data_IF_721248892954
#
_entry.id   IF_721248892954
#
_cell.length_a   1.000
_cell.length_b   1.000
_cell.length_c   1.000
_cell.angle_alpha   90.00
_cell.angle_beta   90.00
_cell.angle_gamma   90.00
#
_symmetry.space_group_name_H-M   'P 1'
#
loop_
_entity.id
_entity.type
_entity.pdbx_description
1 polymer ?
#
# COMPACT_ATOMS: atom_id res chain seq x y z
N UNK A 1 14.22 9.21 -18.71
CA UNK A 1 13.07 8.13 -19.03
C UNK A 1 13.41 7.04 -18.13
N UNK A 2 14.89 6.23 -18.30
CA UNK A 2 15.13 5.12 -16.83
C UNK A 2 14.82 5.80 -15.35
N UNK A 3 15.11 6.72 -15.66
CA UNK A 3 14.43 7.14 -13.76
C UNK A 3 13.16 7.22 -13.29
N UNK A 4 12.17 7.70 -14.41
CA UNK A 4 10.87 7.59 -13.92
C UNK A 4 10.43 6.09 -14.09
N UNK A 5 10.36 4.97 -14.66
CA UNK A 5 10.87 3.57 -14.98
C UNK A 5 11.12 3.16 -13.35
N UNK A 6 12.01 3.50 -12.99
CA UNK A 6 13.02 2.94 -11.79
C UNK A 6 12.06 3.20 -10.70
N UNK A 7 11.56 4.40 -10.60
CA UNK A 7 10.99 5.48 -9.69
C UNK A 7 9.66 4.57 -9.84
N UNK A 8 8.85 4.43 -10.85
CA UNK A 8 7.44 4.02 -10.49
C UNK A 8 7.63 2.43 -10.21
N UNK A 9 8.83 1.70 -10.15
CA UNK A 9 8.87 0.49 -10.03
C UNK A 9 9.46 -0.01 -8.25
N UNK A 10 10.36 1.05 -7.69
CA UNK A 10 10.22 1.02 -6.22
C UNK A 10 8.98 1.52 -5.56
N UNK A 11 8.29 2.11 -6.21
CA UNK A 11 6.89 2.86 -5.51
C UNK A 11 6.00 1.61 -5.38
N UNK A 12 5.64 0.45 -6.92
CA UNK A 12 4.92 0.00 -6.73
C UNK A 12 5.56 -1.54 -5.78
N UNK A 13 6.84 -1.74 -5.61
CA UNK A 13 7.03 -2.64 -4.96
C UNK A 13 7.01 -2.14 -3.21
N UNK A 14 7.13 -1.07 -2.86
CA UNK A 14 6.59 -0.13 -1.44
C UNK A 14 5.37 -0.42 -1.27
N UNK A 15 4.08 0.10 -2.48
CA UNK A 15 2.74 -0.24 -2.57
C UNK A 15 2.42 -1.59 -2.00
N UNK A 16 2.86 -2.62 -2.30
CA UNK A 16 2.71 -4.28 -2.44
C UNK A 16 3.19 -4.81 -1.14
N UNK A 17 4.58 -4.06 -0.75
CA UNK A 17 5.02 -4.36 0.62
C UNK A 17 4.21 -4.05 1.48
N UNK A 18 3.47 -3.06 1.60
CA UNK A 18 3.11 -2.36 3.02
C UNK A 18 1.64 -2.62 3.04
N UNK A 19 0.86 -3.04 1.77
CA UNK A 19 -0.59 -3.50 2.07
C UNK A 19 -0.47 -4.65 1.79
N UNK A 20 -0.05 -5.62 1.14
CA UNK A 20 0.05 -7.34 1.46
C UNK A 20 0.69 -7.52 2.91
N UNK A 21 1.77 -7.49 3.29
CA UNK A 21 2.11 -7.08 5.00
C UNK A 21 1.05 -6.72 5.65
N UNK A 22 0.77 -5.57 5.71
CA UNK A 22 -0.66 -5.03 6.93
C UNK A 22 -1.73 -6.27 7.17
N UNK A 23 -1.87 -6.69 5.31
CA UNK A 23 -3.26 -7.31 5.55
C UNK A 23 -2.87 -8.33 6.43
N UNK A 24 -2.13 -9.22 5.66
CA UNK A 24 -1.61 -10.71 6.47
C UNK A 24 -1.40 -10.09 8.06
N UNK A 25 -0.74 -9.14 8.64
CA UNK A 25 -0.99 -8.55 9.84
C UNK A 25 -2.15 -8.32 10.76
N UNK A 26 -3.17 -7.90 9.79
CA UNK A 26 -4.37 -8.13 10.77
C UNK A 26 -5.36 -8.84 10.56
N UNK A 27 -5.08 -9.63 9.45
CA UNK A 27 -5.59 -11.18 9.55
C UNK A 27 -5.35 -12.23 10.42
N UNK A 28 -3.98 -11.81 11.24
CA UNK A 28 -3.21 -12.53 12.36
C UNK A 28 -4.40 -11.49 13.74
N UNK A 29 -4.36 -10.57 13.76
CA UNK A 29 -4.56 -9.72 14.29
C UNK A 29 -6.36 -10.05 14.84
N UNK A 30 -7.04 -10.33 13.83
CA UNK A 30 -8.29 -10.92 13.83
C UNK A 30 -8.44 -12.57 14.68
N UNK A 31 -7.49 -12.96 14.07
CA UNK A 31 -8.19 -14.14 14.25
C UNK A 31 -7.16 -14.85 15.61
N UNK A 32 -5.57 -14.58 15.62
CA UNK A 32 -5.02 -14.89 16.61
C UNK A 32 -5.43 -14.30 17.88
N UNK A 33 -5.56 -13.09 18.01
CA UNK A 33 -5.24 -12.05 19.05
C UNK A 33 -7.18 -11.81 19.42
N UNK A 34 -8.26 -11.68 18.84
CA UNK A 34 -9.44 -11.61 19.01
C UNK A 34 -10.20 -12.87 18.94
N UNK A 35 -9.32 -13.76 18.40
CA UNK A 35 -10.18 -15.22 18.48
C UNK A 35 -11.20 -15.28 17.25
N UNK A 36 -11.27 -14.34 16.26
CA UNK A 36 -12.51 -14.50 15.26
C UNK A 36 -12.30 -15.43 14.28
N UNK A 37 -13.55 -16.64 14.29
CA UNK A 37 -13.49 -17.56 12.82
C UNK A 37 -12.32 -16.83 11.81
N UNK A 38 -12.16 -17.54 10.51
CA UNK A 38 -11.15 -16.62 9.38
C UNK A 38 -12.49 -16.74 8.80
N UNK A 39 -14.08 -16.67 8.70
CA UNK A 39 -15.08 -16.29 7.93
C UNK A 39 -15.20 -14.89 8.32
N UNK A 40 -15.10 -14.34 9.65
CA UNK A 40 -15.33 -13.23 10.09
C UNK A 40 -14.67 -12.21 10.14
N UNK A 41 -13.01 -12.89 9.84
CA UNK A 41 -11.76 -12.38 9.74
C UNK A 41 -11.82 -11.44 8.31
N UNK A 42 -12.16 -12.75 7.49
CA UNK A 42 -12.22 -12.05 5.92
C UNK A 42 -13.44 -11.15 5.56
N UNK A 43 -14.53 -11.56 5.87
CA UNK A 43 -15.17 -10.15 6.58
C UNK A 43 -15.45 -9.15 6.92
N UNK A 44 -14.44 -8.54 8.29
CA UNK A 44 -13.90 -7.73 8.67
C UNK A 44 -12.81 -7.02 7.80
N UNK A 45 -12.46 -7.54 6.60
CA UNK A 45 -11.34 -6.95 5.40
C UNK A 45 -12.01 -6.24 4.62
N UNK A 46 -13.55 -6.66 4.34
CA UNK A 46 -14.44 -5.88 3.03
C UNK A 46 -14.06 -4.52 2.97
N UNK A 47 -14.03 -3.65 3.99
CA UNK A 47 -14.12 -2.44 4.14
C UNK A 47 -12.66 -1.93 2.99
N UNK A 48 -11.33 -2.49 3.87
CA UNK A 48 -10.41 -2.46 3.13
C UNK A 48 -10.56 -3.05 1.44
N UNK A 49 -10.86 -3.40 1.13
CA UNK A 49 -11.15 -4.69 -0.31
C UNK A 49 -12.13 -3.12 -1.04
N UNK A 50 -13.29 -2.85 -0.12
CA UNK A 50 -14.07 -2.05 -1.53
C UNK A 50 -13.31 -0.58 -1.26
N UNK A 51 -12.58 -0.34 -0.92
CA UNK A 51 -12.24 0.95 -0.92
C UNK A 51 -11.39 1.39 -2.57
N UNK A 52 -10.96 0.13 -3.08
CA UNK A 52 -10.56 0.20 -4.24
C UNK A 52 -11.35 0.04 -5.55
N UNK A 53 -12.55 -0.34 -5.23
CA UNK A 53 -13.37 0.19 -6.03
C UNK A 53 -14.31 2.25 -6.31
N UNK A 54 -13.67 2.60 -5.51
CA UNK A 54 -13.93 3.73 -5.40
C UNK A 54 -12.56 4.29 -5.28
N UNK A 55 -11.78 4.22 -5.19
CA UNK A 55 -10.15 5.42 -5.02
C UNK A 55 -9.64 4.60 -6.47
N UNK A 56 -9.44 3.43 -7.04
CA UNK A 56 -8.68 3.30 -8.42
C UNK A 56 -9.43 3.80 -9.53
N UNK A 57 -11.17 4.25 -9.54
CA UNK A 57 -11.30 5.21 -10.75
C UNK A 57 -10.66 6.36 -10.71
N UNK A 58 -11.02 7.55 -9.40
CA UNK A 58 -10.62 8.52 -9.09
C UNK A 58 -9.09 8.42 -9.50
N UNK A 59 -8.20 7.42 -8.72
CA UNK A 59 -6.46 8.07 -9.19
C UNK A 59 -6.57 7.49 -10.62
N UNK A 60 -6.96 6.76 -11.47
CA UNK A 60 -6.40 6.87 -12.54
C UNK A 60 -6.99 8.20 -13.15
N UNK A 61 -8.51 8.45 -13.30
CA UNK A 61 -8.42 9.91 -13.52
C UNK A 61 -7.94 11.34 -13.26
N UNK A 62 -7.42 11.03 -11.79
CA UNK A 62 -6.52 12.34 -11.40
C UNK A 62 -5.42 11.98 -12.07
N UNK A 63 -4.48 11.05 -12.52
CA UNK A 63 -3.39 11.05 -12.97
C UNK A 63 -3.92 11.32 -14.66
N UNK A 64 -5.15 10.70 -15.23
CA UNK A 64 -4.87 11.43 -16.80
C UNK A 64 -5.14 12.76 -17.09
N UNK A 65 -5.72 13.40 -15.51
CA UNK A 65 -5.72 15.08 -16.35
C UNK A 65 -4.92 15.97 -15.28
N UNK A 66 -4.27 15.57 -14.83
CA UNK A 66 -2.88 16.35 -14.06
C UNK A 66 -1.38 15.83 -13.93
N UNK A 67 -1.05 15.24 -13.51
CA UNK A 67 0.36 14.48 -13.05
C UNK A 67 0.31 13.10 -12.50
N UNK A 68 1.18 12.34 -13.05
CA UNK A 68 1.09 10.65 -12.34
C UNK A 68 2.02 10.66 -10.75
N UNK A 69 2.45 11.25 -10.68
CA UNK A 69 3.19 11.97 -9.62
C UNK A 69 2.66 12.96 -8.40
N UNK A 70 1.95 13.35 -9.11
CA UNK A 70 1.23 14.28 -8.07
C UNK A 70 0.00 13.03 -7.45
N UNK A 71 -0.49 12.26 -8.20
CA UNK A 71 -1.53 11.23 -7.61
C UNK A 71 -0.86 10.10 -6.85
N UNK A 72 0.10 9.94 -7.22
CA UNK A 72 1.06 8.92 -6.31
C UNK A 72 1.35 9.21 -5.27
N UNK A 73 1.63 10.89 -5.06
CA UNK A 73 1.94 11.23 -3.65
C UNK A 73 0.78 11.47 -2.87
N UNK A 74 -0.22 12.05 -3.68
CA UNK A 74 -1.44 11.63 -2.75
C UNK A 74 -1.91 10.21 -1.81
N UNK A 75 -1.66 9.63 -3.08
CA UNK A 75 -2.26 8.09 -2.61
C UNK A 75 -0.70 7.78 -1.58
N UNK A 76 -0.25 8.31 -1.70
CA UNK A 76 1.22 7.10 -1.17
C UNK A 76 0.79 7.73 0.33
N UNK A 77 0.74 9.35 0.96
CA UNK A 77 0.55 10.22 1.67
C UNK A 77 -0.58 9.61 2.61
N UNK A 78 -1.70 9.54 1.87
CA UNK A 78 -3.07 8.83 2.38
C UNK A 78 -2.81 8.01 2.81
N UNK A 79 -2.29 6.71 2.40
CA UNK A 79 -2.11 5.42 2.92
C UNK A 79 -0.83 5.22 3.76
N UNK A 80 0.06 5.99 3.48
CA UNK A 80 1.06 6.40 5.05
C UNK A 80 -0.05 6.66 6.20
N UNK A 81 -0.49 7.89 6.15
CA UNK A 81 -1.55 7.96 7.23
C UNK A 81 -2.54 7.01 7.72
N UNK A 82 -3.06 6.27 6.76
CA UNK A 82 -4.29 5.17 7.04
C UNK A 82 -3.26 3.94 7.59
N UNK A 83 -2.49 3.44 6.80
CA UNK A 83 -1.38 2.66 7.79
C UNK A 83 -0.61 2.98 9.34
N UNK A 84 -0.52 4.17 9.98
CA UNK A 84 -0.01 4.64 10.73
C UNK A 84 -0.90 4.61 11.54
N UNK A 85 -2.13 5.41 11.07
CA UNK A 85 -3.06 5.23 12.05
C UNK A 85 -3.66 3.33 13.03
N UNK A 86 -3.77 2.88 12.14
CA UNK A 86 -3.87 1.47 12.63
C UNK A 86 -2.94 1.21 13.99
N UNK A 87 -1.93 1.82 13.98
CA UNK A 87 -1.23 1.91 15.60
C UNK A 87 -1.64 2.09 16.83
N UNK A 88 -3.09 2.99 16.54
CA UNK A 88 -4.33 2.83 17.88
C UNK A 88 -4.73 1.60 18.43
N UNK A 89 -5.05 0.74 17.46
CA UNK A 89 -5.77 -0.26 17.54
C UNK A 89 -5.25 -1.00 18.75
N UNK A 90 -6.21 -1.18 19.39
CA UNK A 90 -6.42 -2.40 21.03
C UNK A 90 -7.41 -3.07 21.04
N UNK A 91 -7.31 -4.12 21.82
CA UNK A 91 -8.55 -4.77 22.51
C UNK A 91 -10.24 -4.15 22.41
N UNK A 92 -9.90 -3.09 23.16
CA UNK A 92 -11.33 -2.53 23.08
C UNK A 92 -11.71 -1.77 21.97
N UNK A 93 -10.98 -1.73 20.83
CA UNK A 93 -11.18 -0.54 19.80
C UNK A 93 -12.80 -1.24 18.91
N UNK A 94 -13.36 0.39 18.50
CA UNK A 94 -14.48 -0.65 17.92
C UNK A 94 -14.42 -1.56 16.67
N UNK A 95 -14.88 -2.25 16.13
CA UNK A 95 -14.92 -2.52 14.62
C UNK A 95 -14.82 -1.62 13.61
N UNK A 96 -16.28 -0.56 13.95
CA UNK A 96 -16.20 0.86 12.79
C UNK A 96 -15.02 1.59 12.72
N UNK A 97 -13.63 1.60 13.95
CA UNK A 97 -13.20 2.15 13.67
C UNK A 97 -12.01 2.00 12.94
N UNK A 98 -11.80 0.50 13.20
CA UNK A 98 -10.97 -0.84 12.51
C UNK A 98 -11.35 -0.55 10.95
N UNK A 99 -12.58 -0.15 11.00
CA UNK A 99 -13.30 -0.98 9.56
C UNK A 99 -13.14 0.71 8.84
N UNK A 100 -12.61 1.89 9.10
CA UNK A 100 -12.74 3.00 8.93
C UNK A 100 -11.03 3.22 8.35
N UNK A 101 -10.25 3.37 9.56
CA UNK A 101 -8.61 2.87 9.24
C UNK A 101 -8.23 2.32 8.06
N UNK A 102 -8.67 1.21 8.19
CA UNK A 102 -8.14 0.29 6.65
C UNK A 102 -9.12 0.73 5.53
N UNK A 103 -9.89 1.40 5.58
CA UNK A 103 -10.78 2.01 4.57
C UNK A 103 -9.85 2.82 3.91
N UNK A 104 -9.23 3.89 4.72
CA UNK A 104 -8.15 4.72 4.51
C UNK A 104 -7.14 4.28 3.75
N UNK A 105 -6.14 3.44 4.45
CA UNK A 105 -5.19 2.82 3.95
C UNK A 105 -5.55 1.81 2.56
N UNK A 106 -6.20 1.38 2.55
CA UNK A 106 -6.68 0.70 1.38
C UNK A 106 -7.06 1.99 0.03
N UNK A 107 -7.64 2.83 0.50
CA UNK A 107 -7.81 3.86 -0.25
C UNK A 107 -6.24 4.32 -0.62
N UNK A 108 -5.63 4.93 0.02
CA UNK A 108 -4.29 5.50 -0.46
C UNK A 108 -3.27 4.66 -1.65
N UNK A 109 -3.43 3.23 -1.44
CA UNK A 109 -2.71 2.11 -2.18
C UNK A 109 -3.37 2.57 -3.65
N UNK A 110 -5.08 2.30 -3.64
CA UNK A 110 -5.81 1.95 -4.63
C UNK A 110 -5.51 3.24 -5.45
N UNK A 111 -5.59 4.47 -4.84
CA UNK A 111 -5.41 5.55 -5.85
C UNK A 111 -4.28 5.93 -6.47
N UNK A 112 -3.03 5.27 -5.58
CA UNK A 112 -1.39 5.75 -5.95
C UNK A 112 -1.40 4.39 -7.54
N UNK A 113 -1.99 3.16 -7.42
CA UNK A 113 -1.54 2.28 -8.14
C UNK A 113 -1.75 2.44 -9.62
N UNK A 114 -3.05 3.04 -10.01
CA UNK A 114 -3.05 3.43 -11.71
C UNK A 114 -2.19 4.21 -12.09
N UNK A 115 -1.65 5.03 -11.47
CA UNK A 115 -0.73 6.04 -11.58
C UNK A 115 0.45 5.85 -11.27
N UNK A 116 0.92 5.08 -10.55
CA UNK A 116 2.40 4.41 -11.14
C UNK A 116 2.78 3.52 -12.06
N UNK A 117 1.50 2.18 -12.78
CA UNK A 117 1.79 1.23 -13.38
C UNK A 117 1.61 2.25 -15.10
N UNK A 118 0.78 3.64 -14.68
CA UNK A 118 0.73 4.35 -16.36
C UNK A 118 2.41 5.36 -16.05
N UNK A 119 2.47 5.48 -15.29
CA UNK A 119 3.82 6.18 -15.63
C UNK A 119 5.26 5.96 -15.66
N UNK A 120 5.00 4.08 -15.35
CA UNK A 120 6.33 3.44 -15.81
C UNK A 120 6.26 3.18 -17.51
N UNK A 121 4.34 2.68 -17.52
CA UNK A 121 4.56 1.99 -18.78
C UNK A 121 4.95 3.26 -20.17
N UNK A 122 4.62 4.57 -19.44
CA UNK A 122 4.84 5.92 -20.11
C UNK A 122 6.43 5.85 -20.38
N UNK A 123 6.96 5.88 -19.37
CA UNK A 123 8.37 5.67 -19.87
C UNK A 123 9.23 4.97 -20.68
N UNK A 124 8.96 4.12 -21.38
CA UNK A 124 9.27 3.28 -22.30
C UNK A 124 9.16 3.82 -23.70
N UNK A 125 9.92 3.26 -24.39
CA UNK A 125 9.19 3.10 -25.85
C UNK A 125 8.10 2.05 -26.16
N UNK A 126 7.35 2.28 -26.90
CA UNK A 126 5.83 1.21 -27.04
C UNK A 126 6.43 -0.21 -26.79
N UNK A 127 7.40 -0.35 -27.77
CA UNK A 127 8.02 -1.70 -28.24
C UNK A 127 8.46 -2.19 -27.21
N UNK A 128 8.43 -1.55 -25.78
CA UNK A 128 9.06 -2.18 -24.64
C UNK A 128 7.98 -2.33 -23.73
N UNK A 129 7.23 -2.14 -23.82
CA UNK A 129 5.55 -1.81 -23.01
C UNK A 129 5.37 -2.61 -22.34
N UNK A 130 5.11 -4.15 -22.86
CA UNK A 130 5.05 -5.66 -22.66
C UNK A 130 6.33 -5.73 -21.15
N UNK A 131 7.38 -5.62 -21.83
CA UNK A 131 8.38 -5.71 -20.39
C UNK A 131 8.33 -4.62 -19.17
N UNK A 132 8.39 -4.20 -19.62
CA UNK A 132 8.22 -3.25 -18.36
C UNK A 132 6.56 -3.25 -18.13
N UNK A 133 5.07 -4.11 -17.91
CA UNK A 133 4.73 -4.18 -17.55
C UNK A 133 5.03 -5.27 -16.62
N UNK A 134 5.86 -5.84 -17.26
CA UNK A 134 6.57 -7.18 -16.49
C UNK A 134 6.76 -7.02 -15.30
N UNK A 135 8.19 -6.40 -15.45
CA UNK A 135 9.34 -5.66 -14.95
C UNK A 135 8.46 -5.26 -13.20
N UNK A 136 7.08 -4.20 -13.71
CA UNK A 136 6.69 -3.82 -12.70
C UNK A 136 5.99 -4.34 -11.65
N UNK A 137 5.51 -5.89 -12.57
CA UNK A 137 4.47 -6.59 -11.81
C UNK A 137 5.00 -7.77 -11.41
N UNK A 138 6.54 -7.81 -11.75
CA UNK A 138 7.74 -8.42 -10.48
C UNK A 138 7.98 -7.94 -9.38
N UNK A 139 8.37 -6.64 -9.37
CA UNK A 139 8.64 -5.56 -8.56
C UNK A 139 7.52 -6.03 -7.30
N UNK A 140 6.58 -5.49 -7.57
CA UNK A 140 5.21 -5.40 -6.82
C UNK A 140 4.90 -6.88 -6.33
N UNK A 141 4.79 -7.93 -6.94
CA UNK A 141 5.04 -9.19 -6.53
C UNK A 141 6.22 -9.50 -5.43
N UNK A 142 7.31 -9.03 -5.86
CA UNK A 142 8.36 -9.04 -4.70
C UNK A 142 8.29 -8.30 -3.63
N UNK A 143 7.68 -7.45 -4.14
CA UNK A 143 7.07 -6.41 -2.59
C UNK A 143 6.18 -7.53 -1.68
N UNK A 144 4.80 -7.69 -2.37
CA UNK A 144 4.15 -8.33 -1.58
C UNK A 144 4.97 -9.57 -0.60
N UNK A 145 5.67 -10.69 -0.91
CA UNK A 145 6.59 -11.42 -0.51
C UNK A 145 7.36 -11.08 0.92
N UNK A 146 8.32 -10.10 0.32
CA UNK A 146 9.20 -9.67 1.66
C UNK A 146 7.91 -8.39 2.61
N UNK A 147 7.00 -8.02 2.04
CA UNK A 147 5.92 -7.16 3.07
C UNK A 147 5.59 -8.26 3.71
N UNK A 148 4.89 -9.29 3.38
CA UNK A 148 4.13 -10.34 4.24
C UNK A 148 4.99 -11.27 5.03
N UNK A 149 6.70 -11.73 4.98
CA UNK A 149 7.74 -11.89 5.77
C UNK A 149 8.33 -11.02 6.59
N UNK A 150 8.34 -9.76 6.18
CA UNK A 150 9.39 -9.02 7.45
C UNK A 150 8.14 -8.67 8.21
N UNK A 151 7.17 -7.93 7.79
CA UNK A 151 5.92 -7.34 9.24
C UNK A 151 5.49 -8.50 9.56
N UNK A 152 5.47 -9.96 9.14
CA UNK A 152 4.91 -11.18 9.45
C UNK A 152 5.96 -11.58 10.50
N UNK A 153 7.06 -11.72 10.91
CA UNK A 153 8.31 -11.58 11.74
C UNK A 153 8.09 -10.50 12.55
N UNK A 154 7.61 -9.56 12.85
CA UNK A 154 7.65 -8.46 13.81
C UNK A 154 6.43 -9.15 14.73
N UNK A 155 5.68 -9.57 14.83
CA UNK A 155 4.57 -9.78 15.40
C UNK A 155 4.73 -11.35 15.95
N UNK A 156 5.90 -12.93 15.19
CA UNK A 156 6.28 -13.62 16.14
C UNK A 156 7.07 -13.69 17.28
N UNK A 157 7.75 -12.82 17.44
CA UNK A 157 8.56 -12.17 18.77
C UNK A 157 7.92 -11.40 19.95
N UNK A 158 7.40 -11.96 20.79
CA UNK A 158 6.96 -11.96 22.03
C UNK A 158 5.46 -10.96 22.08
N UNK A 159 5.27 -9.66 22.26
CA UNK A 159 3.75 -8.98 22.41
C UNK A 159 3.37 -9.20 21.09
N UNK A 160 2.08 -9.36 20.81
CA UNK A 160 1.37 -9.79 19.79
C UNK A 160 1.00 -8.42 19.43
N UNK A 161 0.01 -7.29 20.16
CA UNK A 161 -0.10 -6.04 19.91
C UNK A 161 1.12 -5.28 20.19
N UNK A 162 1.95 -5.34 20.53
CA UNK A 162 3.10 -4.33 20.46
C UNK A 162 3.88 -4.45 18.76
N UNK A 163 3.96 -5.78 18.82
CA UNK A 163 4.78 -6.30 16.78
C UNK A 163 3.44 -6.07 16.10
N UNK A 164 2.32 -6.36 16.26
CA UNK A 164 1.46 -5.62 15.64
C UNK A 164 1.59 -3.80 15.40
N UNK A 165 1.61 -3.04 16.28
CA UNK A 165 1.58 -1.45 16.06
C UNK A 165 3.18 -1.61 15.38
N UNK A 166 4.02 -2.60 15.62
CA UNK A 166 5.61 -1.90 14.92
C UNK A 166 5.33 -1.93 13.46
N UNK A 167 4.44 -3.15 12.86
CA UNK A 167 4.42 -3.94 11.72
C UNK A 167 3.39 -2.58 11.00
N UNK A 168 2.50 -1.94 11.16
CA UNK A 168 1.66 -0.81 10.68
C UNK A 168 2.61 0.19 10.42
N UNK A 169 3.41 1.00 11.62
CA UNK A 169 4.48 1.92 11.60
C UNK A 169 5.24 1.61 10.17
N UNK A 170 5.91 0.51 10.27
CA UNK A 170 6.73 0.44 9.20
C UNK A 170 6.51 0.64 8.06
N UNK A 171 4.61 -0.33 7.72
CA UNK A 171 3.86 -0.20 6.73
C UNK A 171 3.75 1.02 6.26
N UNK A 172 3.16 1.81 6.91
CA UNK A 172 3.33 3.65 6.62
C UNK A 172 3.99 4.35 6.61
N UNK A 173 5.66 4.05 7.19
CA UNK A 173 6.89 4.47 7.47
C UNK A 173 7.44 4.20 5.40
N UNK A 174 7.22 3.44 5.28
CA UNK A 174 7.61 2.18 3.91
C UNK A 174 6.82 3.57 2.68
N UNK A 175 5.48 3.30 3.06
CA UNK A 175 4.55 4.87 2.38
C UNK A 175 4.85 5.95 2.00
N UNK A 176 5.42 6.45 3.17
CA UNK A 176 5.84 8.37 4.08
C UNK A 176 7.07 8.04 3.12
N UNK A 177 7.83 7.29 2.83
CA UNK A 177 9.43 7.17 2.13
C UNK A 177 9.25 7.46 0.48
N UNK A 178 8.16 6.44 0.56
CA UNK A 178 8.13 6.29 -1.47
C UNK A 178 7.15 7.33 -1.72
N UNK A 179 6.67 8.49 -0.74
CA UNK A 179 5.74 9.89 -1.26
C UNK A 179 6.97 10.94 -0.91
N UNK A 180 7.53 10.50 -0.25
CA UNK A 180 9.08 11.73 -0.56
C UNK A 180 9.89 10.79 -1.70
N UNK A 181 10.30 9.90 -2.08
CA UNK A 181 10.55 9.79 -3.66
C UNK A 181 10.03 10.43 -4.72
N UNK A 182 8.41 10.29 -4.53
CA UNK A 182 8.13 10.22 -5.45
C UNK A 182 8.05 12.00 -6.16
N UNK A 183 7.98 12.64 -4.48
CA UNK A 183 7.89 14.16 -4.66
C UNK A 183 9.52 14.96 -5.19
N UNK A 184 10.39 14.34 -4.67
CA UNK A 184 11.94 14.16 -5.32
C UNK A 184 11.82 14.37 -6.98
N UNK A 185 11.54 12.93 -7.47
CA UNK A 185 11.10 13.12 -8.98
C UNK A 185 10.47 13.73 -9.43
N UNK A 186 8.97 14.92 -8.80
CA UNK A 186 8.34 15.49 -9.45
C UNK A 186 9.30 16.83 -10.21
N UNK A 187 10.30 16.99 -9.10
CA UNK A 187 10.94 18.29 -9.12
C UNK A 187 12.37 18.39 -10.19
N UNK A 188 12.58 17.09 -10.34
CA UNK A 188 13.78 16.91 -11.37
C UNK A 188 13.29 15.88 -12.57
N UNK A 189 12.17 16.14 -13.28
CA UNK A 189 11.93 15.78 -14.86
C UNK A 189 12.87 15.54 -15.84
N UNK A 190 13.72 14.20 -16.24
CA UNK A 190 15.05 14.27 -17.04
C UNK A 190 14.11 13.75 -18.13
#
# INVERSE_FOLDING_TARGET
KTQAFSISSIVGFCLNFSFFGQLFVLSLYFQKYLGWSPWIAGLAMVPQATSAIVASPLGGRFSAKFNPYSAMFIGLSVGALGFSSLAIINESTPYILVALLTFCAGSGMAFAMPAATSAAINAVPYKFACIAGGIINTARQTGSVFGVAILGIMIANGNFLAGFHHAVLVAGGVFALAAVLVMFASRHPS
#
